data_IF_532764300804
#
_entry.id   IF_532764300804
#
_cell.length_a   1.000
_cell.length_b   1.000
_cell.length_c   1.000
_cell.angle_alpha   90.00
_cell.angle_beta   90.00
_cell.angle_gamma   90.00
#
_symmetry.space_group_name_H-M   'P 1'
#
loop_
_entity.id
_entity.type
_entity.pdbx_description
1 polymer ?
#
# COMPACT_ATOMS: atom_id res chain seq x y z
N UNK A 1 -1.05 37.82 25.91
CA UNK A 1 -1.85 36.13 25.69
C UNK A 1 -1.30 35.85 24.16
N UNK A 2 -0.31 34.88 24.27
CA UNK A 2 0.26 34.35 23.13
C UNK A 2 -0.56 33.29 22.78
N UNK A 3 -1.30 32.82 21.85
CA UNK A 3 -1.63 31.72 21.36
C UNK A 3 -1.03 30.81 20.49
N UNK A 4 -0.22 29.94 20.95
CA UNK A 4 0.73 29.30 20.17
C UNK A 4 0.20 27.96 19.73
N UNK A 5 -0.29 28.15 18.03
CA UNK A 5 -1.08 27.23 17.67
C UNK A 5 0.03 25.91 16.81
N UNK A 6 -0.31 25.24 17.87
CA UNK A 6 0.44 23.84 17.27
C UNK A 6 -0.08 22.83 16.37
N UNK A 7 0.49 23.32 15.49
CA UNK A 7 0.00 22.67 13.94
C UNK A 7 0.70 20.94 14.27
N UNK A 8 -0.22 20.09 14.57
CA UNK A 8 0.11 19.12 14.52
C UNK A 8 0.17 18.34 12.96
N UNK A 9 1.52 18.36 12.51
CA UNK A 9 1.11 17.66 11.26
C UNK A 9 1.50 16.25 11.66
N UNK A 10 0.34 15.91 11.53
CA UNK A 10 0.32 14.39 11.84
C UNK A 10 0.53 13.36 9.66
N UNK A 11 1.92 14.09 9.83
CA UNK A 11 2.58 13.10 8.69
C UNK A 11 2.44 11.36 9.23
N UNK A 12 2.39 10.42 9.01
CA UNK A 12 2.86 9.00 9.03
C UNK A 12 4.09 9.05 9.25
N UNK A 13 4.89 8.31 9.71
CA UNK A 13 6.28 8.35 10.02
C UNK A 13 7.00 7.57 9.01
N UNK A 14 7.58 8.25 8.09
CA UNK A 14 8.31 6.92 6.92
C UNK A 14 9.44 5.71 8.07
N UNK A 15 8.89 4.79 7.96
CA UNK A 15 9.88 3.61 8.44
C UNK A 15 10.43 2.63 7.20
N UNK A 16 11.63 1.98 7.46
CA UNK A 16 12.12 1.06 6.55
C UNK A 16 11.18 -0.07 6.00
N UNK A 17 11.26 -0.64 4.91
CA UNK A 17 10.54 -1.98 4.50
C UNK A 17 11.45 -3.00 4.65
N UNK A 18 11.19 -3.37 6.34
CA UNK A 18 10.94 -5.08 6.59
C UNK A 18 10.01 -5.47 7.35
N UNK A 19 9.90 -6.40 7.49
CA UNK A 19 8.45 -7.70 7.77
C UNK A 19 8.18 -7.00 8.84
N UNK A 20 9.01 -6.74 9.98
CA UNK A 20 8.66 -6.20 11.19
C UNK A 20 7.82 -4.92 10.89
N UNK A 21 7.89 -3.97 9.96
CA UNK A 21 7.38 -2.29 10.04
C UNK A 21 6.55 -2.92 8.88
N UNK A 22 5.97 -3.67 8.15
CA UNK A 22 4.84 -4.40 7.58
C UNK A 22 4.13 -4.51 8.30
N UNK A 23 4.50 -5.50 9.10
CA UNK A 23 3.35 -6.46 10.10
C UNK A 23 2.46 -4.94 11.12
N UNK A 24 3.49 -4.04 11.82
CA UNK A 24 2.95 -3.36 12.51
C UNK A 24 1.93 -1.78 12.00
N UNK A 25 1.96 -1.88 10.22
CA UNK A 25 1.00 -1.30 9.28
C UNK A 25 -0.41 -2.18 9.52
N UNK A 26 -0.36 -3.79 9.06
CA UNK A 26 -1.08 -4.87 9.33
C UNK A 26 -1.84 -4.82 10.19
N UNK A 27 -1.55 -4.86 11.43
CA UNK A 27 -2.29 -4.98 13.26
C UNK A 27 -2.94 -4.09 13.31
N UNK A 28 -2.91 -2.54 12.37
CA UNK A 28 -4.19 -1.51 12.90
C UNK A 28 -5.60 -2.20 11.87
N UNK A 29 -5.05 -2.99 11.33
CA UNK A 29 -6.26 -3.44 9.95
C UNK A 29 -7.21 -2.53 9.34
N UNK A 30 -6.67 -1.09 9.58
CA UNK A 30 -6.70 0.06 8.90
C UNK A 30 -5.22 0.80 7.86
N UNK A 31 -5.17 0.11 6.83
CA UNK A 31 -4.29 0.29 5.61
C UNK A 31 -4.34 0.88 4.29
N UNK A 32 -3.65 1.25 3.71
CA UNK A 32 -3.81 1.19 2.14
C UNK A 32 -2.46 0.84 1.61
N UNK A 33 -2.60 0.05 0.94
CA UNK A 33 -1.41 -0.50 -0.30
C UNK A 33 -1.67 0.44 -2.26
N UNK A 34 -0.90 0.99 -1.61
CA UNK A 34 -0.39 2.26 -3.29
C UNK A 34 0.58 1.49 -4.28
N UNK A 35 0.45 1.41 -5.62
CA UNK A 35 1.33 1.11 -6.61
C UNK A 35 1.16 2.02 -6.81
N UNK A 36 2.51 2.90 -7.51
CA UNK A 36 2.76 4.09 -8.19
C UNK A 36 3.87 3.97 -9.35
N UNK A 37 3.14 3.60 -10.67
CA UNK A 37 3.76 3.33 -11.69
C UNK A 37 5.00 4.46 -11.96
N UNK A 38 6.27 4.44 -12.87
CA UNK A 38 6.67 5.23 -12.96
C UNK A 38 6.51 6.20 -14.37
N UNK A 39 5.53 5.60 -15.18
CA UNK A 39 4.19 6.31 -16.08
C UNK A 39 3.52 7.80 -15.46
N UNK A 40 3.40 7.47 -13.85
CA UNK A 40 2.41 8.02 -13.27
C UNK A 40 1.06 8.04 -13.27
N UNK A 41 0.72 6.41 -13.38
CA UNK A 41 -0.19 5.86 -13.16
C UNK A 41 -0.08 5.06 -11.47
N UNK A 42 -1.67 5.49 -11.30
CA UNK A 42 -1.62 5.17 -9.77
C UNK A 42 -3.23 4.63 -9.82
N UNK A 43 -2.76 3.32 -8.51
CA UNK A 43 -3.59 2.25 -7.99
C UNK A 43 -3.48 2.09 -6.63
N UNK A 44 -4.32 2.04 -6.01
CA UNK A 44 -4.63 1.63 -4.59
C UNK A 44 -5.81 0.64 -3.98
N UNK A 45 -5.01 -0.26 -2.84
CA UNK A 45 -6.28 -0.79 -2.33
C UNK A 45 -6.20 -0.32 -0.83
N UNK A 46 -7.39 -0.20 -0.19
CA UNK A 46 -6.97 0.13 1.28
C UNK A 46 -8.49 -0.68 1.90
N UNK A 47 -7.82 -1.17 3.08
CA UNK A 47 -8.56 -2.03 3.97
C UNK A 47 -9.13 -1.22 5.02
N UNK A 48 -10.33 -1.24 5.32
CA UNK A 48 -10.99 -0.49 6.40
C UNK A 48 -12.10 -1.41 6.54
N UNK A 49 -12.56 -1.60 7.91
CA UNK A 49 -13.53 -2.26 8.63
C UNK A 49 -14.62 -3.15 7.60
N UNK A 50 -13.38 -4.10 7.73
CA UNK A 50 -13.82 -5.29 6.67
C UNK A 50 -14.03 -5.14 5.57
N UNK A 51 -13.82 -4.09 4.94
CA UNK A 51 -14.47 -3.48 3.71
C UNK A 51 -12.48 -3.43 2.33
N UNK A 52 -12.83 -3.79 1.54
CA UNK A 52 -11.24 -3.88 0.40
C UNK A 52 -12.13 -2.83 -0.23
N UNK A 53 -11.25 -1.53 -0.73
CA UNK A 53 -11.66 -0.70 -1.35
C UNK A 53 -10.61 -0.79 -2.68
N UNK A 54 -10.87 -0.76 -3.63
CA UNK A 54 -9.86 -0.55 -5.00
C UNK A 54 -10.39 0.65 -5.36
N UNK A 55 -9.15 1.84 -5.53
CA UNK A 55 -8.84 2.49 -6.70
C UNK A 55 -8.51 2.84 -7.94
N UNK A 56 -8.62 2.94 -8.86
CA UNK A 56 -8.00 2.99 -10.07
C UNK A 56 -8.14 3.98 -11.34
N UNK A 57 -7.71 4.47 -12.02
CA UNK A 57 -8.77 5.41 -13.28
C UNK A 57 -10.42 5.23 -13.29
N UNK A 58 -10.78 4.20 -13.26
CA UNK A 58 -12.04 3.58 -13.13
C UNK A 58 -12.86 4.02 -11.59
N UNK A 59 -14.58 3.63 -11.67
CA UNK A 59 -14.81 4.10 -10.38
C UNK A 59 -14.23 3.36 -9.20
N UNK A 60 -14.76 3.94 -8.08
CA UNK A 60 -14.31 2.84 -7.30
C UNK A 60 -15.01 2.18 -6.30
N UNK A 61 -14.46 1.05 -6.63
CA UNK A 61 -14.49 -0.62 -6.43
C UNK A 61 -14.48 -0.88 -4.76
N UNK A 62 -15.72 -1.01 -4.54
CA UNK A 62 -15.95 -1.69 -2.81
C UNK A 62 -16.51 -2.99 -2.51
N UNK A 63 -15.86 -3.38 -1.66
CA UNK A 63 -17.03 -4.69 -1.66
C UNK A 63 -15.99 -5.38 0.06
N UNK A 64 -17.22 -6.29 0.61
CA UNK A 64 -16.58 -6.83 2.15
C UNK A 64 -14.89 -7.62 2.06
N UNK A 65 -14.26 -8.45 2.36
CA UNK A 65 -12.88 -8.92 2.41
C UNK A 65 -13.29 -9.83 3.51
N UNK A 66 -12.60 -11.05 3.66
CA UNK A 66 -12.33 -12.51 4.14
C UNK A 66 -11.42 -12.32 4.79
N UNK A 67 -10.92 -12.45 6.19
CA UNK A 67 -9.73 -11.99 6.83
C UNK A 67 -9.05 -13.11 6.60
N UNK A 68 -9.32 -14.47 5.79
CA UNK A 68 -8.05 -15.00 4.85
C UNK A 68 -7.38 -14.32 3.52
N UNK A 69 -8.16 -12.99 2.64
CA UNK A 69 -8.03 -12.67 2.10
C UNK A 69 -6.57 -11.39 2.32
N UNK A 70 -7.01 -10.67 3.77
CA UNK A 70 -6.29 -10.11 4.26
C UNK A 70 -4.73 -10.30 4.54
N UNK A 71 -4.98 -11.95 5.02
CA UNK A 71 -3.64 -12.90 5.04
C UNK A 71 -2.80 -12.81 3.67
N UNK A 72 -3.60 -13.45 2.57
CA UNK A 72 -2.69 -13.19 1.30
C UNK A 72 -2.56 -12.33 0.94
N UNK A 73 -3.32 -10.88 0.82
CA UNK A 73 -2.03 -9.63 0.91
C UNK A 73 -1.24 -9.46 1.59
N UNK A 74 -1.15 -10.03 3.04
CA UNK A 74 0.14 -9.43 3.68
C UNK A 74 1.22 -10.30 3.33
N UNK A 75 1.41 -11.40 3.16
CA UNK A 75 2.13 -12.15 2.66
C UNK A 75 2.51 -12.29 1.06
N UNK A 76 1.37 -11.45 0.37
CA UNK A 76 2.14 -11.05 -0.96
C UNK A 76 3.32 -9.73 -0.54
N UNK A 77 2.53 -8.69 0.22
CA UNK A 77 3.36 -7.46 0.56
C UNK A 77 4.90 -7.72 0.83
N UNK A 78 5.17 -9.00 2.01
CA UNK A 78 6.18 -9.48 2.42
C UNK A 78 7.31 -10.04 1.60
N UNK A 79 6.56 -10.72 0.33
CA UNK A 79 7.50 -11.08 -0.55
C UNK A 79 8.13 -9.87 -2.17
N UNK A 80 7.06 -9.41 -1.72
CA UNK A 80 7.41 -7.63 -2.66
C UNK A 80 8.89 -7.28 -1.78
N UNK A 81 8.75 -6.71 -0.81
CA UNK A 81 9.35 -6.60 0.79
C UNK A 81 10.70 -7.45 0.42
N UNK A 82 10.76 -8.09 0.88
CA UNK A 82 12.45 -8.98 0.41
C UNK A 82 12.79 -9.06 -0.81
N UNK A 83 12.36 -8.41 -2.05
CA UNK A 83 12.63 -7.86 -3.04
C UNK A 83 12.96 -6.16 -3.48
N UNK A 84 13.21 -5.83 -2.22
CA UNK A 84 13.09 -4.32 -1.92
C UNK A 84 14.69 -4.10 -2.53
N UNK A 85 15.04 -2.80 -3.59
CA UNK A 85 16.20 -2.79 -3.66
C UNK A 85 16.71 -1.23 -3.34
N UNK A 86 18.02 -1.55 -2.56
CA UNK A 86 18.69 -0.29 -2.40
C UNK A 86 19.11 0.66 -3.13
N UNK A 87 19.30 0.73 -4.28
CA UNK A 87 20.19 1.01 -4.98
C UNK A 87 19.21 1.96 -6.15
N UNK A 88 17.91 1.58 -7.12
CA UNK A 88 16.62 2.31 -7.23
C UNK A 88 15.97 3.20 -6.49
N UNK A 89 15.62 4.64 -7.38
CA UNK A 89 15.67 5.63 -6.95
C UNK A 89 13.75 5.99 -6.80
N UNK A 90 13.02 5.92 -5.80
CA UNK A 90 11.43 5.95 -6.08
C UNK A 90 11.11 6.70 -6.59
N UNK A 91 11.45 8.45 -6.88
CA UNK A 91 11.04 9.45 -7.76
C UNK A 91 10.83 8.98 -9.54
N UNK A 92 12.11 8.00 -9.96
CA UNK A 92 11.97 7.23 -10.81
C UNK A 92 12.16 6.16 -11.76
N UNK A 93 11.87 5.17 -10.49
CA UNK A 93 11.11 4.36 -10.59
C UNK A 93 9.98 3.68 -10.10
N UNK A 94 8.93 2.68 -10.61
CA UNK A 94 7.75 2.43 -10.01
C UNK A 94 8.13 1.90 -8.53
N UNK A 95 6.65 2.18 -7.73
CA UNK A 95 7.50 1.63 -6.24
C UNK A 95 5.31 1.74 -5.94
N UNK A 96 5.70 0.53 -4.43
CA UNK A 96 4.77 0.30 -3.51
C UNK A 96 4.71 1.16 -2.28
N UNK A 97 3.91 1.95 -2.19
CA UNK A 97 3.57 2.51 -0.70
C UNK A 97 2.74 1.36 0.18
N UNK A 98 2.91 1.36 1.38
CA UNK A 98 1.68 0.74 2.22
C UNK A 98 2.09 1.45 3.20
N UNK A 99 1.10 1.95 3.83
CA UNK A 99 0.63 2.93 4.66
C UNK A 99 -0.52 2.36 5.87
N UNK A 100 -0.37 3.56 7.05
CA UNK A 100 -1.80 3.93 7.60
C UNK A 100 -1.96 4.70 8.53
N UNK A 101 -2.57 5.04 9.22
CA UNK A 101 -2.32 6.62 10.29
C UNK A 101 -1.32 7.03 10.73
N UNK A 102 -0.71 6.10 11.60
CA UNK A 102 1.02 5.86 12.08
C UNK A 102 2.41 5.68 11.64
N UNK A 103 2.43 5.01 9.91
CA UNK A 103 3.57 4.62 9.37
C UNK A 103 3.03 4.30 7.97
N UNK A 104 4.44 5.00 7.38
CA UNK A 104 4.52 4.89 6.18
C UNK A 104 5.99 4.27 5.80
N UNK A 105 5.58 3.12 4.69
CA UNK A 105 6.58 2.18 3.84
C UNK A 105 6.53 2.16 2.25
N UNK A 106 7.71 2.54 1.91
CA UNK A 106 8.03 3.01 0.40
C UNK A 106 8.65 1.32 -0.08
N UNK A 107 8.40 0.63 -1.37
CA UNK A 107 8.92 -0.49 -1.54
C UNK A 107 9.42 -0.73 -3.07
N UNK A 108 10.59 -0.38 -3.59
CA UNK A 108 11.14 -0.49 -4.80
C UNK A 108 11.31 -1.73 -5.01
N UNK A 109 10.61 -2.78 -5.74
CA UNK A 109 11.29 -3.60 -6.51
C UNK A 109 11.50 -3.84 -7.52
N UNK A 110 13.03 -4.78 -7.84
CA UNK A 110 13.70 -4.76 -8.74
C UNK A 110 13.00 -5.18 -10.14
N UNK A 111 11.28 -5.57 -10.18
CA UNK A 111 10.34 -6.19 -11.00
C UNK A 111 9.30 -5.80 -10.71
N UNK A 112 8.56 -4.40 -11.68
CA UNK A 112 8.01 -3.78 -11.17
C UNK A 112 6.23 -3.66 -11.14
N UNK A 113 6.00 -4.48 -12.16
CA UNK A 113 4.56 -3.97 -12.76
C UNK A 113 3.38 -5.44 -12.55
N UNK A 114 4.18 -6.25 -12.76
CA UNK A 114 3.48 -7.53 -12.66
C UNK A 114 3.23 -8.31 -11.88
N UNK A 115 3.49 -7.87 -10.33
CA UNK A 115 3.09 -8.18 -8.92
C UNK A 115 1.94 -7.54 -9.07
N UNK A 116 1.79 -6.16 -9.10
CA UNK A 116 0.41 -5.96 -8.45
C UNK A 116 -1.00 -6.31 -9.36
N UNK A 117 -0.54 -6.65 -11.05
CA UNK A 117 -1.47 -6.75 -11.75
C UNK A 117 -1.87 -8.37 -11.20
N UNK A 118 -0.80 -9.35 -10.78
CA UNK A 118 -1.02 -10.27 -10.23
C UNK A 118 -1.78 -10.51 -8.83
N UNK A 119 -1.50 -9.40 -8.19
CA UNK A 119 -2.65 -9.27 -7.14
C UNK A 119 -4.02 -8.84 -7.83
N UNK A 120 -4.50 -8.16 -8.33
CA UNK A 120 -5.69 -7.48 -8.88
C UNK A 120 -6.21 -8.76 -9.25
N UNK A 121 -5.57 -9.85 -10.52
CA UNK A 121 -5.93 -11.04 -10.98
C UNK A 121 -6.45 -11.71 -9.64
N UNK A 122 -5.56 -12.33 -8.90
CA UNK A 122 -5.84 -12.63 -7.68
C UNK A 122 -6.94 -12.52 -6.77
N UNK A 123 -7.62 -10.88 -6.85
CA UNK A 123 -8.26 -10.62 -5.69
C UNK A 123 -9.81 -10.56 -6.74
N UNK A 124 -9.66 -11.06 -8.02
CA UNK A 124 -10.69 -10.59 -8.90
C UNK A 124 -10.91 -9.15 -9.24
N UNK A 125 -9.85 -8.45 -9.29
CA UNK A 125 -10.27 -6.64 -9.11
C UNK A 125 -9.92 -6.19 -10.70
N UNK A 126 -9.46 -7.14 -11.44
CA UNK A 126 -9.18 -6.68 -12.74
C UNK A 126 -10.00 -6.78 -14.07
N UNK A 127 -10.98 -7.72 -13.51
CA UNK A 127 -12.89 -7.48 -14.13
C UNK A 127 -13.40 -6.08 -13.68
N UNK A 128 -13.28 -5.55 -13.07
CA UNK A 128 -14.23 -4.53 -12.44
C UNK A 128 -14.62 -3.39 -13.70
N UNK A 129 -15.36 -2.82 -13.74
CA UNK A 129 -15.71 -1.92 -14.91
C UNK A 129 -15.94 -1.08 -14.00
#
# INVERSE_FOLDING_TARGET
>A
MVFVVIFIVSCARSVEPTVENINKIFASKDFTFEFNSHTGDKKSLSFRNDYLVYKSDKPTYRREISYDEVLFINDFIQKIVNRHSKILDPDTSSHYIIKNTAYKVVIIPDQEDYYFDALLKTLKLDTVK
#
